data_IF_863283551462
#
_entry.id   IF_863283551462
#
_cell.length_a   1.000
_cell.length_b   1.000
_cell.length_c   1.000
_cell.angle_alpha   90.00
_cell.angle_beta   90.00
_cell.angle_gamma   90.00
#
_symmetry.space_group_name_H-M   'P 1'
#
loop_
_entity.id
_entity.type
_entity.pdbx_description
1 polymer ?
#
# COMPACT_ATOMS: atom_id res chain seq x y z
N UNK A 1 -11.96 0.82 -0.34
CA UNK A 1 -11.09 1.44 -0.40
C UNK A 1 -10.37 1.96 0.22
N UNK A 2 -8.92 2.23 0.07
CA UNK A 2 -8.02 2.05 1.62
C UNK A 2 -8.32 3.67 1.64
N UNK A 3 -8.20 3.91 3.46
CA UNK A 3 -8.38 4.90 3.94
C UNK A 3 -7.95 5.15 5.10
N UNK A 4 -6.70 5.94 5.06
CA UNK A 4 -6.03 6.73 5.87
C UNK A 4 -6.92 6.90 7.25
N UNK A 5 -7.14 6.84 8.44
CA UNK A 5 -7.60 7.19 9.38
C UNK A 5 -6.98 8.17 10.13
N UNK A 6 -5.88 8.50 10.09
CA UNK A 6 -4.77 9.87 10.48
C UNK A 6 -5.03 10.47 9.61
N UNK A 7 -4.90 10.65 8.46
CA UNK A 7 -4.77 11.74 7.88
C UNK A 7 -5.95 11.89 7.02
N UNK A 8 -6.26 11.08 6.30
CA UNK A 8 -7.77 11.08 5.55
C UNK A 8 -6.96 10.62 4.39
N UNK A 9 -5.91 10.25 3.99
CA UNK A 9 -5.36 10.04 2.36
C UNK A 9 -6.02 8.64 2.07
N UNK A 10 -6.49 8.65 1.05
CA UNK A 10 -6.80 7.91 0.30
C UNK A 10 -6.56 7.08 -1.50
N UNK A 11 -5.20 8.20 -1.41
CA UNK A 11 -4.83 7.78 -3.19
C UNK A 11 -3.42 7.07 -3.02
N UNK A 12 -2.21 7.46 -1.66
CA UNK A 12 -0.99 6.36 -2.17
C UNK A 12 -0.97 5.47 -0.64
N UNK A 13 -0.83 4.16 -1.05
CA UNK A 13 -0.48 3.10 -0.01
C UNK A 13 0.36 1.99 -0.14
N UNK A 14 1.12 1.81 0.79
CA UNK A 14 2.21 0.88 1.12
C UNK A 14 2.14 -0.27 1.79
N UNK A 15 2.77 -1.45 1.67
CA UNK A 15 2.80 -2.55 2.40
C UNK A 15 3.86 -2.32 3.64
N UNK A 16 3.46 -2.97 4.68
CA UNK A 16 4.75 -3.61 5.46
C UNK A 16 5.08 -4.66 5.59
N UNK A 17 4.57 -5.52 4.63
CA UNK A 17 5.12 -6.87 4.22
C UNK A 17 6.11 -7.07 3.30
N UNK A 18 6.16 -6.10 2.40
CA UNK A 18 7.35 -5.82 1.94
C UNK A 18 8.34 -4.96 2.10
N UNK A 19 9.21 -5.54 3.12
CA UNK A 19 10.86 -4.39 3.20
C UNK A 19 11.01 -3.17 2.14
N UNK A 20 11.23 -2.06 2.21
CA UNK A 20 11.94 -1.35 0.97
C UNK A 20 13.05 -2.62 0.72
N UNK A 21 13.90 -2.10 -0.40
CA UNK A 21 15.27 -2.58 -1.05
C UNK A 21 16.45 -2.40 -0.49
N UNK A 22 16.16 -0.69 0.20
CA UNK A 22 17.73 -0.88 0.96
C UNK A 22 16.84 0.02 2.68
N UNK A 23 17.86 0.04 3.26
CA UNK A 23 17.19 0.89 4.49
C UNK A 23 17.82 1.77 4.99
N UNK A 24 17.44 2.80 3.60
CA UNK A 24 18.17 4.65 3.53
C UNK A 24 17.44 4.90 4.51
N UNK A 25 17.74 6.21 5.33
CA UNK A 25 17.06 7.25 6.40
C UNK A 25 16.46 7.82 5.19
N UNK A 26 16.11 8.08 4.26
CA UNK A 26 14.95 8.80 3.29
C UNK A 26 14.94 7.57 2.15
N UNK A 27 14.89 6.44 2.84
CA UNK A 27 13.98 5.02 1.95
C UNK A 27 12.83 5.27 1.62
N UNK A 28 11.91 4.86 0.33
CA UNK A 28 10.78 4.61 0.62
C UNK A 28 10.32 3.61 1.75
N UNK A 29 9.13 3.95 2.31
CA UNK A 29 8.31 3.46 3.46
C UNK A 29 8.26 1.52 3.33
N UNK A 30 7.93 1.30 2.29
CA UNK A 30 7.39 0.21 1.72
C UNK A 30 8.30 -0.14 -0.11
N UNK A 31 8.74 -1.89 0.39
CA UNK A 31 9.30 -2.23 -1.16
C UNK A 31 7.79 -2.36 -2.36
N UNK A 32 7.00 -2.02 -1.67
CA UNK A 32 5.10 -1.84 -2.34
C UNK A 32 4.76 -0.82 -2.22
N UNK A 33 4.40 0.52 -3.24
CA UNK A 33 3.49 1.11 -2.99
C UNK A 33 1.88 1.58 -4.33
N UNK A 34 1.12 1.37 -4.20
CA UNK A 34 -0.41 1.38 -4.88
C UNK A 34 -0.98 2.79 -4.52
N UNK A 35 -1.17 3.01 -6.21
CA UNK A 35 -1.65 4.24 -5.89
C UNK A 35 -3.32 3.94 -6.25
N UNK A 36 -3.81 4.71 -5.53
CA UNK A 36 -5.37 4.31 -5.77
C UNK A 36 -6.15 5.61 -6.02
N UNK A 37 -7.26 5.49 -7.09
CA UNK A 37 -8.06 6.17 -7.59
C UNK A 37 -9.37 5.57 -7.37
N UNK A 38 -10.21 6.47 -6.29
CA UNK A 38 -11.79 5.25 -5.64
C UNK A 38 -11.54 3.83 -5.46
N UNK A 39 -12.00 2.95 -5.71
CA UNK A 39 -11.99 1.45 -5.96
C UNK A 39 -10.60 0.78 -6.60
N UNK A 40 -10.03 1.75 -7.57
CA UNK A 40 -9.48 0.78 -8.25
C UNK A 40 -7.39 1.37 -8.26
N UNK A 41 -7.06 0.35 -8.56
CA UNK A 41 -5.29 0.57 -8.38
C UNK A 41 -5.64 1.07 -9.66
N UNK A 42 -5.05 2.33 -9.76
CA UNK A 42 -4.40 3.07 -11.18
C UNK A 42 -3.32 2.74 -11.28
N UNK A 43 -2.22 2.41 -10.32
CA UNK A 43 -0.73 2.07 -10.46
C UNK A 43 -0.19 1.34 -8.88
N UNK A 44 0.63 0.38 -9.65
CA UNK A 44 1.71 -0.34 -8.53
C UNK A 44 3.37 0.17 -8.70
N UNK A 45 3.47 0.45 -8.26
CA UNK A 45 5.20 0.67 -7.99
C UNK A 45 5.91 -0.24 -7.06
N UNK A 46 5.90 -1.17 -8.10
CA UNK A 46 7.38 -2.19 -6.96
C UNK A 46 8.67 -1.53 -6.67
N UNK A 47 9.17 -1.45 -5.94
CA UNK A 47 10.56 -1.00 -5.30
C UNK A 47 11.20 -2.16 -4.70
N UNK A 48 10.48 -3.49 -4.70
CA UNK A 48 11.66 -4.32 -4.25
C UNK A 48 10.60 -6.09 -4.48
N UNK A 49 9.62 -5.73 -4.54
CA UNK A 49 8.35 -7.03 -5.06
C UNK A 49 8.90 -7.68 -5.59
N UNK A 50 8.93 -9.13 -5.82
CA UNK A 50 8.77 -9.94 -6.88
C UNK A 50 7.35 -9.78 -7.68
N UNK A 51 7.55 -10.28 -9.03
CA UNK A 51 6.18 -10.27 -10.06
C UNK A 51 4.90 -10.83 -9.07
N UNK A 52 5.53 -12.14 -8.33
CA UNK A 52 4.26 -12.44 -7.93
C UNK A 52 3.45 -11.83 -6.92
N UNK A 53 3.93 -11.24 -5.86
CA UNK A 53 3.72 -10.01 -4.87
C UNK A 53 2.99 -9.00 -5.28
N UNK A 54 3.66 -8.82 -6.31
CA UNK A 54 2.60 -7.58 -7.06
C UNK A 54 1.24 -8.14 -8.09
N UNK A 55 1.44 -9.47 -8.26
CA UNK A 55 -0.23 -9.74 -8.73
C UNK A 55 -0.48 -10.30 -7.23
N UNK A 56 -0.29 -10.71 -6.63
CA UNK A 56 -0.94 -11.50 -5.13
C UNK A 56 -1.84 -10.04 -4.26
N UNK A 57 -0.48 -8.58 -4.78
CA UNK A 57 -1.40 -7.36 -4.27
C UNK A 57 -2.54 -6.51 -5.13
N UNK A 58 -2.59 -7.25 -6.25
CA UNK A 58 -3.36 -6.81 -7.42
C UNK A 58 -4.73 -7.57 -6.80
N UNK A 59 -4.67 -8.70 -6.79
CA UNK A 59 -5.61 -9.84 -6.41
C UNK A 59 -6.29 -9.40 -5.19
N UNK A 60 -5.20 -9.41 -4.03
CA UNK A 60 -5.72 -9.13 -2.78
C UNK A 60 -5.25 -7.61 -2.17
N UNK A 61 -5.65 -6.50 -2.74
CA UNK A 61 -5.16 -5.59 -2.28
C UNK A 61 -5.31 -5.08 -0.22
N UNK A 62 -6.25 -5.05 -0.10
CA UNK A 62 -6.58 -4.95 1.45
C UNK A 62 -5.70 -5.68 2.54
N UNK A 63 -5.30 -6.89 1.64
CA UNK A 63 -4.15 -7.69 2.70
C UNK A 63 -2.58 -7.37 2.53
N UNK A 64 -2.14 -6.57 1.36
CA UNK A 64 -1.19 -5.73 0.88
C UNK A 64 -0.78 -4.48 1.52
N UNK A 65 -1.92 -3.60 1.00
CA UNK A 65 -1.82 -2.01 1.18
C UNK A 65 -2.15 -1.19 2.81
N UNK A 66 -1.51 -1.90 3.97
CA UNK A 66 -1.33 -1.63 5.02
C UNK A 66 -1.02 -0.11 5.45
N UNK A 67 0.36 0.62 5.20
CA UNK A 67 0.81 1.91 5.17
C UNK A 67 -0.05 3.03 4.13
N UNK A 68 -0.09 4.00 5.07
CA UNK A 68 -0.06 5.40 4.57
C UNK A 68 1.07 5.56 4.19
N UNK A 69 1.46 6.01 2.84
CA UNK A 69 2.79 6.53 2.34
C UNK A 69 2.65 8.42 2.92
N UNK A 70 1.71 8.86 3.24
CA UNK A 70 1.33 10.42 3.06
C UNK A 70 1.78 10.72 4.96
N UNK A 71 1.46 9.90 5.41
CA UNK A 71 1.76 9.92 7.39
C UNK A 71 2.04 9.08 8.00
N UNK A 72 2.73 8.01 7.27
CA UNK A 72 3.41 6.55 7.41
C UNK A 72 2.49 5.80 8.69
N UNK A 73 1.46 6.17 8.97
CA UNK A 73 0.34 5.49 9.33
C UNK A 73 0.17 3.75 9.29
N UNK A 74 0.16 2.82 10.30
CA UNK A 74 -0.95 1.76 9.71
C UNK A 74 -2.27 1.46 10.17
N UNK A 75 -2.69 2.66 10.08
CA UNK A 75 -4.64 2.86 10.52
C UNK A 75 -5.00 2.96 9.03
N UNK A 76 -4.98 1.30 8.09
CA UNK A 76 -5.98 1.87 7.13
C UNK A 76 -7.08 1.12 7.15
N UNK A 77 -8.39 1.96 6.84
CA UNK A 77 -9.64 1.31 6.81
C UNK A 77 -9.38 0.93 5.53
N UNK A 78 -10.12 -0.17 5.23
CA UNK A 78 -10.15 -0.98 3.61
C UNK A 78 -11.80 -0.61 3.35
N UNK A 79 -13.03 -0.07 3.99
CA UNK A 79 -13.92 -0.46 4.10
C UNK A 79 -14.08 -1.93 3.64
N UNK A 80 -15.29 -2.19 4.51
CA UNK A 80 -15.73 -3.81 4.64
C UNK A 80 -15.30 -5.06 3.41
N UNK A 81 -14.83 -5.98 3.36
CA UNK A 81 -14.32 -6.72 2.38
C UNK A 81 -15.95 -7.46 2.10
N UNK A 82 -15.98 -8.04 0.85
CA UNK A 82 -16.94 -8.33 0.91
C UNK A 82 -16.72 -9.92 0.64
N UNK A 83 -17.99 -10.49 2.59
CA UNK A 83 -17.29 -12.06 2.84
C UNK A 83 -17.48 -13.45 2.01
#
# INVERSE_FOLDING_TARGET
MPRCRVCGNTSSFGSSRIPPPAQSANGPLSGLAGDFNGNEIVRTRSLGADKQVTTAALDNPAAFFDICLYCGSQEVDWGESPA
#
